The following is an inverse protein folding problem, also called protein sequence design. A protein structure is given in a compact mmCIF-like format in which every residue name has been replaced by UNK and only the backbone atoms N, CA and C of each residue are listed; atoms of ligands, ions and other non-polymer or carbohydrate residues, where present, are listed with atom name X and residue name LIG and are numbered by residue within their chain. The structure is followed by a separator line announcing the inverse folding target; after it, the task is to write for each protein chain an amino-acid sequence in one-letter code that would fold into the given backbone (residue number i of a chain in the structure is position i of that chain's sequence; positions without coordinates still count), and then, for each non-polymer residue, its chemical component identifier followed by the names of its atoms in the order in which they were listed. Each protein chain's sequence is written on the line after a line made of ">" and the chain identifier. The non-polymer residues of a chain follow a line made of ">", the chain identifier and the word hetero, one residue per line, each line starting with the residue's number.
data_IF_315112129770
#
_entry.id   IF_315112129770
#
_cell.length_a   1.000
_cell.length_b   1.000
_cell.length_c   1.000
_cell.angle_alpha   90.00
_cell.angle_beta   90.00
_cell.angle_gamma   90.00
#
_symmetry.space_group_name_H-M   'P 1'
#
loop_
_entity.id
_entity.type
_entity.pdbx_description
1 polymer ?
#
# COMPACT_ATOMS: atom_id res chain seq x y z
N UNK A 1 -18.98 -41.41 1.05
CA UNK A 1 -17.92 -40.18 1.86
C UNK A 1 -16.61 -39.65 0.88
N UNK A 2 -16.65 -38.83 0.10
CA UNK A 2 -15.55 -38.87 -0.60
C UNK A 2 -14.77 -37.64 0.21
N UNK A 3 -13.46 -37.74 0.69
CA UNK A 3 -12.87 -36.33 1.31
C UNK A 3 -11.57 -36.18 1.00
N UNK A 4 -12.35 -34.36 0.56
CA UNK A 4 -11.22 -33.85 -0.52
C UNK A 4 -9.95 -33.61 1.08
N UNK A 5 -8.94 -33.39 0.91
CA UNK A 5 -7.43 -33.56 1.45
C UNK A 5 -7.54 -31.93 0.61
N UNK A 6 -7.37 -30.70 1.45
CA UNK A 6 -6.89 -29.50 0.88
C UNK A 6 -4.91 -29.58 1.60
N UNK A 7 -4.04 -29.21 0.59
CA UNK A 7 -3.13 -28.91 0.76
C UNK A 7 -3.01 -27.82 0.71
N UNK A 8 -2.32 -27.17 2.12
CA UNK A 8 -2.16 -25.55 2.02
C UNK A 8 -0.60 -25.59 2.34
N UNK A 9 0.03 -24.71 1.54
CA UNK A 9 0.76 -24.50 0.93
C UNK A 9 1.47 -23.82 2.11
N UNK A 10 3.07 -23.94 3.13
CA UNK A 10 2.95 -23.36 4.29
C UNK A 10 4.14 -22.36 3.82
N UNK A 11 3.69 -21.57 2.98
CA UNK A 11 4.78 -20.59 2.34
C UNK A 11 3.92 -19.70 1.10
N UNK A 12 3.69 -18.55 0.66
CA UNK A 12 3.30 -18.24 -0.43
C UNK A 12 4.26 -17.07 -0.99
N UNK A 13 5.06 -17.31 -2.27
CA UNK A 13 5.35 -16.54 -2.99
C UNK A 13 4.70 -15.84 -3.71
N UNK A 14 4.37 -14.75 -3.85
CA UNK A 14 4.07 -13.94 -5.01
C UNK A 14 3.78 -12.05 -4.60
N UNK A 15 3.09 -11.18 -5.61
CA UNK A 15 3.32 -9.66 -5.00
C UNK A 15 2.10 -9.75 -4.58
N UNK A 16 1.69 -9.01 -4.03
CA UNK A 16 0.35 -8.19 -2.93
C UNK A 16 0.40 -7.27 -3.63
N UNK A 17 -0.69 -6.63 -4.60
CA UNK A 17 -1.05 -5.78 -4.80
C UNK A 17 -2.18 -5.04 -4.32
N UNK A 18 -2.08 -3.84 -3.37
CA UNK A 18 -3.24 -3.38 -3.18
C UNK A 18 -3.55 -1.91 -3.40
N UNK A 19 -4.71 -1.84 -4.39
CA UNK A 19 -5.18 -0.55 -5.20
C UNK A 19 -6.08 0.03 -4.05
N UNK A 20 -5.95 1.68 -3.50
CA UNK A 20 -6.09 2.05 -2.70
C UNK A 20 -7.06 3.34 -3.85
N UNK A 21 -8.69 3.27 -3.91
CA UNK A 21 -8.98 4.04 -4.33
C UNK A 21 -9.57 5.10 -3.68
N UNK A 22 -8.96 6.65 -3.92
CA UNK A 22 -9.25 7.59 -3.19
C UNK A 22 -10.26 8.43 -4.14
N UNK A 23 -11.55 7.99 -3.01
CA UNK A 23 -13.05 8.95 -3.77
C UNK A 23 -12.92 10.65 -3.59
N UNK A 24 -13.81 11.83 -4.09
CA UNK A 24 -13.25 12.50 -4.05
C UNK A 24 -13.38 13.36 -2.87
N UNK A 25 -13.97 12.92 -2.18
CA UNK A 25 -15.30 13.35 -0.89
C UNK A 25 -13.67 13.18 0.29
N UNK A 26 -12.74 12.17 -0.47
CA UNK A 26 -11.63 11.50 0.67
C UNK A 26 -10.50 12.73 0.63
N UNK A 27 -10.66 13.67 -0.53
CA UNK A 27 -9.42 14.67 -0.52
C UNK A 27 -9.59 16.04 -0.11
N UNK A 28 -8.69 16.66 0.36
CA UNK A 28 -9.08 18.03 0.68
C UNK A 28 -8.79 18.94 -0.42
N UNK A 29 -9.34 19.77 -0.60
CA UNK A 29 -8.94 20.94 -1.61
C UNK A 29 -7.60 20.92 -2.10
N UNK A 30 -7.35 20.03 -3.46
CA UNK A 30 -6.20 20.24 -3.39
C UNK A 30 -5.69 18.73 -3.51
N UNK A 31 -5.53 18.07 -4.92
CA UNK A 31 -5.56 16.63 -4.99
C UNK A 31 -4.78 15.86 -4.65
N UNK A 32 -4.18 16.00 -3.40
CA UNK A 32 -3.20 15.29 -2.94
C UNK A 32 -3.75 14.68 -1.54
N UNK A 33 -3.15 13.23 -1.41
CA UNK A 33 -3.04 12.70 -0.49
C UNK A 33 -2.31 13.29 1.17
N UNK A 34 -3.00 13.46 2.34
CA UNK A 34 -2.56 14.00 3.45
C UNK A 34 -1.53 12.51 3.86
N UNK A 35 -0.17 12.60 4.36
CA UNK A 35 0.28 11.54 4.89
C UNK A 35 -0.17 11.03 6.42
N UNK A 36 -1.42 12.22 6.98
CA UNK A 36 -2.23 11.71 7.83
C UNK A 36 -3.81 10.85 7.34
N UNK A 37 -3.38 10.89 6.25
CA UNK A 37 -4.37 9.56 5.62
C UNK A 37 -3.46 8.57 4.86
N UNK A 38 -2.40 8.71 4.51
CA UNK A 38 -2.15 7.69 3.46
C UNK A 38 -1.21 7.02 4.90
N UNK A 39 -0.58 7.18 6.05
CA UNK A 39 0.50 6.88 6.73
C UNK A 39 -0.21 5.83 7.64
N UNK A 40 -1.55 5.56 8.33
CA UNK A 40 -2.44 5.33 8.43
C UNK A 40 -2.99 3.57 8.15
N UNK A 41 -3.37 3.70 6.30
CA UNK A 41 -3.12 2.56 5.18
C UNK A 41 -2.03 1.76 5.30
N UNK A 42 -0.48 2.57 5.27
CA UNK A 42 0.39 2.04 4.94
C UNK A 42 0.72 1.07 6.00
N UNK A 43 0.59 1.63 7.05
CA UNK A 43 0.94 0.77 8.89
C UNK A 43 -0.45 -0.39 9.20
N UNK A 44 -1.34 -0.07 8.60
CA UNK A 44 -2.16 -1.63 8.33
C UNK A 44 -1.78 -2.74 7.64
N UNK A 45 -1.38 -2.29 6.00
CA UNK A 45 -1.14 -3.40 4.88
C UNK A 45 0.83 -3.66 5.46
N UNK A 46 1.45 -2.89 6.09
CA UNK A 46 3.11 -3.04 6.57
C UNK A 46 2.59 -4.44 7.72
N UNK A 47 1.97 -4.54 8.50
CA UNK A 47 1.42 -5.45 10.00
C UNK A 47 1.25 -7.06 9.10
N UNK A 48 0.11 -6.23 8.04
CA UNK A 48 -0.51 -7.80 7.29
C UNK A 48 0.42 -8.69 6.32
N UNK A 49 1.55 -7.70 5.84
CA UNK A 49 2.65 -8.00 5.38
C UNK A 49 3.68 -8.89 5.95
N UNK A 50 3.90 -8.26 7.00
CA UNK A 50 4.93 -8.80 8.06
C UNK A 50 4.46 -9.86 8.99
N UNK A 51 3.15 -10.43 9.07
CA UNK A 51 2.30 -11.73 9.21
C UNK A 51 2.30 -12.31 8.10
N UNK A 52 2.14 -11.92 6.73
CA UNK A 52 2.30 -12.84 5.97
C UNK A 52 3.65 -13.27 5.12
N UNK A 53 4.88 -12.16 6.03
CA UNK A 53 6.05 -12.76 5.19
C UNK A 53 6.33 -11.97 3.95
N UNK A 54 5.27 -10.87 3.37
CA UNK A 54 5.62 -10.44 1.68
C UNK A 54 6.78 -9.88 1.51
N UNK A 55 7.29 -9.91 0.38
CA UNK A 55 8.56 -9.08 0.07
C UNK A 55 8.32 -7.92 -0.42
N UNK A 56 7.35 -7.45 -0.70
CA UNK A 56 6.85 -6.00 -1.15
C UNK A 56 5.49 -6.00 -1.28
N UNK A 57 5.13 -4.67 -1.41
CA UNK A 57 3.59 -4.03 -1.53
C UNK A 57 3.58 -3.09 -2.55
N UNK A 58 2.76 -3.00 -3.65
CA UNK A 58 2.15 -1.67 -4.07
C UNK A 58 1.31 -1.10 -4.06
N UNK A 59 1.36 -0.17 -3.88
CA UNK A 59 -0.17 1.36 -3.67
C UNK A 59 -0.36 2.12 -5.08
N UNK A 60 -1.73 2.11 -5.53
CA UNK A 60 -1.80 2.51 -6.52
C UNK A 60 -3.57 3.69 -6.42
N UNK A 61 -2.47 5.04 -6.94
CA UNK A 61 -3.93 5.94 -6.81
C UNK A 61 -4.87 5.97 -8.21
N UNK A 62 -5.92 5.75 -8.04
CA UNK A 62 -6.62 6.09 -9.28
C UNK A 62 -7.40 7.56 -9.99
N UNK A 63 -7.03 7.08 -11.37
CA UNK A 63 -7.48 8.67 -12.01
C UNK A 63 -8.95 8.95 -11.33
N UNK A 64 -9.97 9.86 -11.35
CA UNK A 64 -11.10 10.10 -11.18
C UNK A 64 -11.28 11.12 -12.10
N UNK A 65 -12.53 11.05 -13.20
CA UNK A 65 -12.39 12.08 -14.31
C UNK A 65 -11.45 13.25 -14.95
N UNK A 66 -9.91 12.35 -15.15
CA UNK A 66 -9.01 13.05 -15.63
C UNK A 66 -8.14 13.47 -14.65
N UNK A 67 -8.50 13.52 -13.11
CA UNK A 67 -7.34 14.02 -11.79
C UNK A 67 -6.36 13.42 -11.81
N UNK A 68 -5.38 13.37 -11.74
CA UNK A 68 -4.20 12.66 -11.43
C UNK A 68 -3.86 13.20 -9.91
N UNK A 69 -4.46 11.81 -9.45
CA UNK A 69 -4.06 11.75 -7.65
C UNK A 69 -2.41 11.45 -6.86
N UNK A 70 -1.84 12.48 -6.69
CA UNK A 70 -0.35 12.15 -6.58
C UNK A 70 -0.18 12.10 -5.22
N UNK A 71 0.45 11.12 -5.03
CA UNK A 71 1.23 11.00 -3.30
C UNK A 71 1.88 11.27 -2.89
N UNK A 72 3.34 12.40 -3.94
CA UNK A 72 4.49 12.89 -3.38
C UNK A 72 4.81 12.97 -2.61
N UNK A 73 3.70 14.27 -2.15
CA UNK A 73 4.08 15.39 -1.08
C UNK A 73 3.93 14.09 0.29
N UNK A 74 2.59 13.20 0.56
CA UNK A 74 2.30 12.56 1.61
C UNK A 74 3.62 11.67 1.49
N UNK A 75 4.18 10.97 0.51
CA UNK A 75 5.56 10.40 0.79
C UNK A 75 6.35 11.48 1.51
N UNK A 76 6.71 12.30 0.74
CA UNK A 76 7.81 13.18 1.40
C UNK A 76 7.47 13.19 2.43
N UNK A 77 6.20 13.47 3.28
CA UNK A 77 5.85 13.82 4.44
C UNK A 77 6.37 12.66 5.56
N UNK A 78 6.41 11.56 4.70
CA UNK A 78 6.12 10.56 5.70
C UNK A 78 8.08 9.29 5.00
N UNK A 79 8.74 10.27 4.85
CA UNK A 79 10.19 9.66 4.35
C UNK A 79 10.48 8.88 3.59
N UNK A 80 9.44 8.51 3.12
CA UNK A 80 9.62 7.32 1.55
C UNK A 80 9.34 8.20 0.45
N UNK A 81 9.48 8.93 0.09
CA UNK A 81 9.40 9.59 -1.21
C UNK A 81 10.26 9.14 -2.59
N UNK A 82 11.19 8.55 -1.91
CA UNK A 82 12.29 7.38 -2.80
C UNK A 82 11.34 6.06 -3.85
N UNK A 83 10.40 5.46 -2.62
CA UNK A 83 9.21 4.72 -3.17
C UNK A 83 8.46 4.72 -3.94
N UNK A 84 8.23 6.19 -4.99
CA UNK A 84 7.11 6.51 -5.39
C UNK A 84 7.56 6.72 -7.08
N UNK A 85 6.77 5.80 -7.92
CA UNK A 85 7.24 5.88 -9.33
C UNK A 85 5.64 6.56 -9.87
N UNK A 86 5.59 7.21 -10.03
CA UNK A 86 4.49 7.73 -10.77
C UNK A 86 3.26 8.04 -10.45
N UNK A 87 2.43 7.15 -10.49
CA UNK A 87 1.28 7.20 -9.94
C UNK A 87 0.94 6.03 -8.95
N UNK A 88 2.09 5.00 -8.59
CA UNK A 88 2.23 4.34 -7.60
C UNK A 88 3.31 4.21 -6.86
N UNK A 89 2.98 3.69 -5.53
CA UNK A 89 4.10 3.65 -4.34
C UNK A 89 4.60 2.35 -4.47
N UNK A 90 5.96 2.00 -3.84
CA UNK A 90 6.19 0.64 -3.95
C UNK A 90 7.06 0.44 -3.04
N UNK A 91 6.59 -0.16 -1.98
CA UNK A 91 7.43 -0.26 -0.42
C UNK A 91 7.71 -2.21 -0.88
N UNK A 92 9.47 -2.17 -0.38
CA UNK A 92 9.93 -3.32 -0.18
C UNK A 92 9.62 -3.99 0.87
N UNK A 93 10.14 -5.21 1.71
CA UNK A 93 9.87 -5.95 2.47
C UNK A 93 10.53 -4.87 3.92
N UNK A 94 12.06 -4.44 3.68
CA UNK A 94 12.60 -3.61 4.67
C UNK A 94 11.87 -2.37 5.12
N UNK A 95 11.18 -1.68 4.09
CA UNK A 95 10.45 -0.52 4.38
C UNK A 95 9.25 -0.76 5.17
N UNK A 96 8.58 -1.39 4.39
CA UNK A 96 7.41 -2.26 5.45
C UNK A 96 7.55 -2.87 6.78
N UNK A 97 8.54 -3.31 7.49
CA UNK A 97 8.93 -3.51 8.75
C UNK A 97 9.34 -2.27 8.98
N UNK A 98 9.75 -1.13 8.83
CA UNK A 98 9.54 0.29 9.25
C UNK A 98 8.53 0.90 9.62
N UNK A 99 7.64 0.59 8.91
CA UNK A 99 6.34 0.93 8.82
C UNK A 99 5.50 0.31 9.41
N UNK A 100 5.54 -0.50 9.76
CA UNK A 100 4.83 -1.75 10.55
C UNK A 100 5.33 -1.21 11.99
N UNK A 101 6.10 -0.48 12.43
CA UNK A 101 6.54 -0.15 13.98
C UNK A 101 6.27 1.21 14.33
N UNK A 102 5.70 1.93 13.25
CA UNK A 102 5.44 3.56 13.69
C UNK A 102 3.49 3.09 14.81
#
# INVERSE_FOLDING_TARGET
>A
MHSAKATYLSSFSGDLTVSVILEPDALQPGYSVSAETLGPILGVVARSAEDMRVGGVGFYAKEEGGIQISMDTAAEDLGIAEAVDGQSLSLTGERLESLAKQ
#
